data_IF_764007642740
#
_entry.id   IF_764007642740
#
_cell.length_a   1.000
_cell.length_b   1.000
_cell.length_c   1.000
_cell.angle_alpha   90.00
_cell.angle_beta   90.00
_cell.angle_gamma   90.00
#
_symmetry.space_group_name_H-M   'P 1'
#
loop_
_entity.id
_entity.type
_entity.pdbx_description
1 polymer ?
#
# COMPACT_ATOMS: atom_id res chain seq x y z
N UNK A 1 -9.40 -7.20 -3.68
CA UNK A 1 -8.21 -7.87 -3.98
C UNK A 1 -7.53 -7.72 -4.65
N UNK A 2 -7.72 -8.39 -5.96
CA UNK A 2 -7.60 -8.08 -7.62
C UNK A 2 -7.53 -6.85 -7.45
N UNK A 3 -8.03 -6.05 -7.94
CA UNK A 3 -8.20 -4.52 -8.48
C UNK A 3 -6.65 -3.27 -7.79
N UNK A 4 -6.54 -4.09 -6.15
CA UNK A 4 -5.56 -3.08 -5.97
C UNK A 4 -4.16 -3.93 -6.34
N UNK A 5 -4.28 -4.72 -6.65
CA UNK A 5 -3.01 -5.74 -7.26
C UNK A 5 -2.53 -5.01 -8.53
N UNK A 6 -3.76 -4.96 -9.13
CA UNK A 6 -4.02 -4.71 -10.85
C UNK A 6 -3.46 -2.84 -10.86
N UNK A 7 -3.82 -1.96 -9.88
CA UNK A 7 -3.39 -0.92 -9.62
C UNK A 7 -2.05 -0.73 -9.31
N UNK A 8 -1.62 -1.86 -8.02
CA UNK A 8 -0.11 -1.78 -8.10
C UNK A 8 1.03 -1.62 -9.22
N UNK A 9 0.31 -2.77 -9.90
CA UNK A 9 1.33 -3.48 -10.95
C UNK A 9 1.62 -2.19 -12.67
N UNK A 10 0.30 -1.51 -12.38
CA UNK A 10 0.00 -0.67 -13.61
C UNK A 10 0.89 0.51 -12.94
N UNK A 11 0.75 1.08 -11.67
CA UNK A 11 2.05 2.27 -11.36
C UNK A 11 2.54 1.81 -10.48
N UNK A 12 3.44 0.68 -10.55
CA UNK A 12 4.67 0.03 -10.24
C UNK A 12 5.87 1.11 -9.88
N UNK A 13 6.05 1.18 -11.44
CA UNK A 13 7.46 2.11 -11.61
C UNK A 13 7.26 3.62 -11.03
N UNK A 14 6.52 3.93 -11.25
CA UNK A 14 5.95 5.32 -10.19
C UNK A 14 5.44 5.24 -8.61
N UNK A 15 5.65 4.48 -8.43
CA UNK A 15 5.49 3.91 -7.21
C UNK A 15 6.59 3.81 -6.17
N UNK A 16 7.40 3.13 -6.78
CA UNK A 16 8.50 2.89 -6.20
C UNK A 16 9.72 3.96 -6.41
N UNK A 17 9.06 4.88 -7.04
CA UNK A 17 10.13 6.52 -7.36
C UNK A 17 9.30 7.40 -6.17
N UNK A 18 8.39 7.78 -6.13
CA UNK A 18 7.68 8.12 -5.03
C UNK A 18 7.72 7.90 -3.72
N UNK A 19 7.68 6.66 -3.09
CA UNK A 19 7.73 5.77 -2.03
C UNK A 19 8.74 4.82 -2.03
N UNK A 20 10.22 5.07 -2.52
CA UNK A 20 11.04 4.55 -2.62
C UNK A 20 11.44 4.38 -0.82
N UNK A 21 12.01 2.87 -0.64
CA UNK A 21 12.14 3.00 0.88
C UNK A 21 11.26 2.48 1.74
N UNK A 22 9.87 2.58 1.22
CA UNK A 22 8.52 2.58 2.57
C UNK A 22 7.54 1.58 2.00
N UNK A 23 7.04 1.13 3.20
CA UNK A 23 5.67 0.50 2.82
C UNK A 23 4.37 1.24 2.42
N UNK A 24 3.88 0.87 1.12
CA UNK A 24 2.56 1.58 0.83
C UNK A 24 1.13 0.80 1.19
N UNK A 25 0.42 1.55 1.88
CA UNK A 25 -0.97 0.56 2.32
C UNK A 25 -1.80 1.08 0.76
N UNK A 26 -2.48 0.07 0.16
CA UNK A 26 -3.23 0.15 -1.32
C UNK A 26 -4.76 -0.55 -0.90
N UNK A 27 -5.96 0.80 -0.92
CA UNK A 27 -7.16 0.40 -1.17
C UNK A 27 -8.03 1.06 -2.04
N UNK A 28 -8.71 0.15 -2.95
CA UNK A 28 -9.60 0.80 -3.95
C UNK A 28 -8.99 1.90 -4.59
N UNK A 29 -7.85 1.14 -5.50
CA UNK A 29 -6.74 2.00 -6.52
C UNK A 29 -6.38 2.71 -5.97
N UNK A 30 -5.76 3.51 -4.98
CA UNK A 30 -5.45 4.19 -4.26
C UNK A 30 -4.31 4.44 -3.21
N UNK A 31 -3.57 5.18 -2.87
CA UNK A 31 -2.48 4.58 -1.59
C UNK A 31 -3.29 5.59 -0.54
N UNK A 32 -2.58 5.14 0.77
CA UNK A 32 -4.05 5.64 1.68
C UNK A 32 -3.06 6.00 2.84
N UNK A 33 -1.59 5.45 2.88
CA UNK A 33 -0.42 5.72 2.78
C UNK A 33 1.27 5.11 3.00
N UNK A 34 2.37 5.75 3.46
CA UNK A 34 3.45 5.56 3.13
C UNK A 34 4.07 5.63 4.55
N UNK A 35 4.68 3.96 5.06
CA UNK A 35 5.04 3.60 6.28
C UNK A 35 7.29 3.60 6.46
N UNK A 36 7.28 3.51 7.31
CA UNK A 36 8.99 3.12 7.56
C UNK A 36 8.85 1.95 7.60
N UNK A 37 7.98 1.13 8.08
CA UNK A 37 7.96 -0.12 8.67
C UNK A 37 6.76 -1.13 7.93
N UNK A 38 7.02 -2.51 8.17
CA UNK A 38 5.74 -3.07 7.56
C UNK A 38 4.59 -3.30 8.66
N UNK A 39 5.28 -3.29 9.98
CA UNK A 39 4.18 -3.28 11.14
C UNK A 39 3.43 -2.22 11.33
N UNK A 40 3.76 -0.56 10.79
CA UNK A 40 3.29 0.63 10.66
C UNK A 40 2.18 0.29 10.14
N UNK A 41 2.42 -0.03 8.34
CA UNK A 41 1.26 -0.06 7.51
C UNK A 41 0.25 -0.83 7.79
N UNK A 42 0.04 -2.10 8.52
CA UNK A 42 -0.57 -2.79 8.46
C UNK A 42 -1.56 -2.14 9.80
N UNK A 43 -0.59 -1.85 10.85
CA UNK A 43 -1.42 -1.52 11.83
C UNK A 43 -2.56 -0.11 11.46
N UNK A 44 -1.74 0.52 10.82
CA UNK A 44 -2.77 1.82 10.13
C UNK A 44 -4.05 1.10 9.06
N UNK A 45 -3.53 0.33 8.40
CA UNK A 45 -4.75 -0.70 7.78
C UNK A 45 -5.48 -1.14 8.40
N UNK A 46 -5.18 -2.08 9.40
CA UNK A 46 -6.21 -2.74 10.10
C UNK A 46 -7.10 -1.22 10.70
N UNK A 47 -6.61 -0.63 11.47
CA UNK A 47 -7.25 0.83 12.36
C UNK A 47 -8.26 1.75 11.06
N UNK A 48 -7.87 1.89 10.20
CA UNK A 48 -8.22 2.64 9.09
C UNK A 48 -9.56 2.01 8.45
N UNK A 49 -9.37 0.82 8.02
CA UNK A 49 -10.15 -0.05 6.98
C UNK A 49 -11.29 -1.15 7.86
N UNK A 50 -11.43 -0.93 9.48
CA UNK A 50 -11.79 -1.91 10.37
C UNK A 50 -12.11 -3.06 9.89
N UNK A 51 -10.57 -3.80 9.68
CA UNK A 51 -10.70 -5.34 9.26
C UNK A 51 -10.98 -5.46 7.38
N UNK A 52 -11.67 -4.58 6.58
CA UNK A 52 -11.66 -4.89 5.25
C UNK A 52 -10.78 -5.19 4.99
N UNK A 53 -10.23 -6.01 3.73
CA UNK A 53 -8.91 -6.62 2.99
C UNK A 53 -8.40 -5.14 2.05
N UNK A 54 -6.83 -5.12 2.47
CA UNK A 54 -6.26 -3.93 2.17
C UNK A 54 -4.88 -4.62 1.24
N UNK A 55 -3.99 -4.25 0.73
CA UNK A 55 -2.75 -4.76 0.52
C UNK A 55 -1.56 -3.50 0.98
N UNK A 56 -0.34 -4.42 1.31
CA UNK A 56 0.66 -3.52 1.65
C UNK A 56 1.71 -4.07 0.59
N UNK A 57 2.65 -3.51 0.13
CA UNK A 57 4.06 -3.51 -0.43
C UNK A 57 5.05 -2.54 -0.14
N UNK A 58 6.17 -3.03 -0.04
CA UNK A 58 7.60 -2.52 -0.01
C UNK A 58 7.83 -1.66 -1.39
N UNK A 59 8.15 -0.45 -1.35
CA UNK A 59 8.79 -0.04 -2.65
C UNK A 59 9.89 0.01 -2.58
N UNK A 60 10.90 -0.76 -3.61
CA UNK A 60 12.06 -1.03 -3.80
C UNK A 60 12.85 -0.96 -4.94
#
# INVERSE_FOLDING_TARGET
MLKNISFYQQNKERLKKIYRGKYIVIKEQKVLGAFSTWQEACANGLKLLKNDNFLVKYCQ
#
